data_IF_333902546226
#
_entry.id   IF_333902546226
#
_cell.length_a   1.000
_cell.length_b   1.000
_cell.length_c   1.000
_cell.angle_alpha   90.00
_cell.angle_beta   90.00
_cell.angle_gamma   90.00
#
_symmetry.space_group_name_H-M   'P 1'
#
loop_
_entity.id
_entity.type
_entity.pdbx_description
1 polymer ?
#
# COMPACT_ATOMS: atom_id res chain seq x y z
N UNK A 1 -20.74 1.06 -3.43
CA UNK A 1 -20.40 -0.10 -2.95
C UNK A 1 -19.49 -0.87 -3.48
N UNK A 2 -18.39 -1.57 -2.58
CA UNK A 2 -17.51 -2.08 -2.79
C UNK A 2 -17.77 -3.22 -3.57
N UNK A 3 -16.71 -3.40 -4.81
CA UNK A 3 -16.66 -4.53 -6.04
C UNK A 3 -16.33 -5.83 -5.27
N UNK A 4 -16.86 -7.09 -5.92
CA UNK A 4 -16.00 -8.33 -5.89
C UNK A 4 -14.63 -8.16 -5.79
N UNK A 5 -14.26 -7.54 -6.75
CA UNK A 5 -12.32 -7.78 -7.02
C UNK A 5 -11.91 -6.90 -5.24
N UNK A 6 -12.45 -6.02 -5.41
CA UNK A 6 -11.57 -5.21 -4.04
C UNK A 6 -11.91 -5.90 -3.25
N UNK A 7 -13.36 -6.53 -2.50
CA UNK A 7 -13.22 -7.19 -1.41
C UNK A 7 -12.61 -8.15 -1.15
N UNK A 8 -12.61 -9.29 -2.67
CA UNK A 8 -11.86 -10.17 -2.91
C UNK A 8 -10.12 -10.10 -2.33
N UNK A 9 -9.46 -9.18 -3.25
CA UNK A 9 -8.23 -8.73 -2.71
C UNK A 9 -7.68 -7.98 -1.41
N UNK A 10 -8.64 -7.35 -0.75
CA UNK A 10 -8.76 -6.85 0.62
C UNK A 10 -8.45 -7.91 1.53
N UNK A 11 -9.45 -9.02 1.50
CA UNK A 11 -9.46 -10.30 2.14
C UNK A 11 -7.97 -10.87 2.00
N UNK A 12 -7.55 -11.19 0.74
CA UNK A 12 -6.05 -11.70 0.33
C UNK A 12 -5.31 -11.02 0.98
N UNK A 13 -4.88 -9.91 1.13
CA UNK A 13 -3.89 -8.72 1.68
C UNK A 13 -4.20 -8.78 3.50
N UNK A 14 -5.49 -8.95 3.71
CA UNK A 14 -5.53 -9.35 5.32
C UNK A 14 -4.77 -11.09 5.67
N UNK A 15 -5.56 -11.76 4.94
CA UNK A 15 -4.57 -13.17 5.28
C UNK A 15 -2.82 -13.43 4.69
N UNK A 16 -2.41 -12.47 3.72
CA UNK A 16 -1.20 -12.49 3.97
C UNK A 16 -0.46 -11.70 5.13
N UNK A 17 -1.52 -10.94 5.70
CA UNK A 17 -0.88 -10.04 7.05
C UNK A 17 -0.84 -11.01 8.44
N UNK A 18 -1.65 -12.12 8.40
CA UNK A 18 -1.90 -12.81 9.64
C UNK A 18 -1.39 -14.03 9.57
N UNK A 19 -0.97 -14.67 8.03
CA UNK A 19 0.40 -15.14 7.78
C UNK A 19 1.50 -14.90 8.10
N UNK A 20 2.15 -13.54 7.87
CA UNK A 20 3.10 -12.68 8.31
C UNK A 20 3.03 -12.44 9.74
N UNK A 21 2.31 -12.23 10.55
CA UNK A 21 2.05 -12.24 11.94
C UNK A 21 2.21 -13.53 12.85
N UNK A 22 1.88 -14.86 12.25
CA UNK A 22 2.65 -16.09 12.92
C UNK A 22 3.78 -16.37 12.44
N UNK A 23 4.74 -16.08 11.25
CA UNK A 23 6.11 -15.79 11.04
C UNK A 23 6.25 -14.74 12.42
N UNK A 24 5.84 -13.95 12.94
CA UNK A 24 6.61 -12.82 13.98
C UNK A 24 6.56 -11.42 12.88
N UNK A 25 6.59 -11.71 11.59
CA UNK A 25 7.08 -10.15 10.60
C UNK A 25 5.81 -8.95 10.96
N UNK A 26 5.01 -9.15 11.25
CA UNK A 26 3.94 -7.77 11.55
C UNK A 26 3.51 -8.28 12.74
N UNK A 27 3.16 -7.19 13.27
CA UNK A 27 2.51 -7.19 14.88
C UNK A 27 0.77 -7.05 14.66
N UNK A 28 0.52 -6.70 13.71
CA UNK A 28 -0.76 -6.48 13.39
C UNK A 28 -1.14 -6.07 12.04
N UNK A 29 -2.32 -6.43 11.84
CA UNK A 29 -2.99 -6.27 10.54
C UNK A 29 -4.21 -5.62 10.86
N UNK A 30 -4.48 -4.59 9.83
CA UNK A 30 -5.25 -3.43 10.33
C UNK A 30 -5.90 -2.62 8.83
N UNK A 31 -7.34 -2.25 9.09
CA UNK A 31 -8.04 -1.64 7.64
C UNK A 31 -8.42 -0.12 8.14
N UNK A 32 -7.88 0.94 6.74
CA UNK A 32 -8.24 2.25 7.05
C UNK A 32 -9.81 2.76 7.77
N UNK A 33 -10.66 1.94 7.28
CA UNK A 33 -12.07 1.90 7.57
C UNK A 33 -12.10 2.32 9.05
N UNK A 34 -11.40 1.19 9.77
CA UNK A 34 -11.56 0.91 11.52
C UNK A 34 -10.75 1.54 12.10
N UNK A 35 -9.46 1.82 10.89
CA UNK A 35 -8.44 2.17 12.17
C UNK A 35 -7.43 3.29 11.18
N UNK A 36 -8.20 4.59 10.63
CA UNK A 36 -7.78 5.86 9.86
C UNK A 36 -5.98 6.28 10.08
N UNK A 37 -4.96 6.25 9.54
CA UNK A 37 -4.05 6.78 9.96
C UNK A 37 -3.95 8.28 9.88
N UNK A 38 -3.75 8.78 10.91
CA UNK A 38 -3.28 10.30 10.83
C UNK A 38 -2.13 11.05 10.40
N UNK A 39 -2.67 12.10 9.84
CA UNK A 39 -1.77 13.05 9.21
C UNK A 39 -1.66 13.96 10.30
N UNK A 40 -0.54 14.26 10.86
CA UNK A 40 -0.41 15.39 11.89
C UNK A 40 0.40 16.81 11.40
N UNK A 41 -0.61 17.88 10.67
CA UNK A 41 0.20 19.09 10.79
C UNK A 41 0.76 19.50 12.39
N UNK A 42 2.63 19.16 12.30
CA UNK A 42 2.78 20.08 13.56
C UNK A 42 2.57 21.19 13.79
N UNK A 43 2.47 22.56 13.20
CA UNK A 43 2.01 23.73 12.86
C UNK A 43 0.40 23.96 13.00
N UNK A 44 -0.69 23.05 13.10
CA UNK A 44 -2.05 23.22 13.43
C UNK A 44 -2.63 22.06 13.79
N UNK A 45 -3.73 22.43 14.35
CA UNK A 45 -4.47 21.47 14.97
C UNK A 45 -5.28 20.46 14.38
N UNK A 46 -5.51 20.51 12.81
CA UNK A 46 -5.37 19.99 11.63
C UNK A 46 -5.08 18.39 11.54
N UNK A 47 -5.93 17.53 11.59
CA UNK A 47 -5.48 16.36 11.49
C UNK A 47 -6.58 15.95 10.42
N UNK A 48 -5.41 15.16 9.24
CA UNK A 48 -6.18 14.47 8.45
C UNK A 48 -6.06 13.75 8.16
N UNK A 49 -7.29 12.69 8.17
CA UNK A 49 -7.43 11.44 8.20
C UNK A 49 -7.31 10.42 6.99
N UNK A 50 -6.34 9.60 6.84
CA UNK A 50 -5.88 9.05 5.84
C UNK A 50 -6.34 7.21 5.69
N UNK A 51 -7.34 6.84 4.75
CA UNK A 51 -7.73 5.80 4.96
C UNK A 51 -7.25 4.19 4.10
N UNK A 52 -6.47 4.25 4.30
CA UNK A 52 -5.87 3.28 3.60
C UNK A 52 -6.65 1.81 3.36
N UNK A 53 -6.92 0.96 2.75
CA UNK A 53 -7.38 -0.10 2.21
C UNK A 53 -7.11 -1.46 3.40
N UNK A 54 -5.65 -1.60 3.07
CA UNK A 54 -5.22 -2.11 4.57
C UNK A 54 -3.94 -1.86 4.89
N UNK A 55 -3.50 -1.79 6.29
CA UNK A 55 -1.88 -1.68 6.54
C UNK A 55 -1.61 -2.56 7.55
N UNK A 56 -0.39 -2.98 7.41
CA UNK A 56 0.51 -3.74 8.41
C UNK A 56 1.67 -2.87 9.46
N UNK A 57 0.99 -3.28 10.92
CA UNK A 57 2.20 -2.52 11.67
C UNK A 57 2.69 -3.82 12.06
N UNK A 58 4.10 -3.37 10.95
CA UNK A 58 5.73 -4.39 11.54
C UNK A 58 6.52 -4.60 13.26
N UNK A 59 6.94 -5.15 13.16
CA UNK A 59 7.89 -5.23 14.54
C UNK A 59 8.41 -4.15 15.31
N UNK A 60 9.19 -3.47 14.00
CA UNK A 60 9.62 -2.27 14.52
C UNK A 60 8.55 -1.10 14.55
N UNK A 61 7.17 -1.63 14.65
CA UNK A 61 6.43 -0.21 14.39
C UNK A 61 5.50 0.46 13.68
N UNK A 62 6.65 0.59 12.32
CA UNK A 62 6.64 1.11 10.96
C UNK A 62 5.35 0.14 10.23
N UNK A 63 5.06 1.14 9.00
CA UNK A 63 3.89 0.94 8.40
C UNK A 63 4.12 0.53 6.94
N UNK A 64 3.49 -1.02 6.69
CA UNK A 64 3.46 -1.24 5.16
C UNK A 64 1.93 -1.22 4.78
N UNK A 65 1.85 -0.28 3.87
CA UNK A 65 0.43 0.11 3.61
C UNK A 65 0.02 -0.57 2.01
N UNK A 66 -1.20 -0.71 2.13
CA UNK A 66 -1.42 -1.33 1.05
C UNK A 66 -2.67 -0.32 0.46
N UNK A 67 -2.87 -0.20 -0.89
CA UNK A 67 -3.88 0.47 -1.83
C UNK A 67 -4.51 -0.77 -3.30
N UNK A 68 -5.57 -0.23 -2.82
CA UNK A 68 -6.49 -1.57 -4.14
C UNK A 68 -7.01 -0.51 -5.35
N UNK A 69 -6.15 -0.79 -6.65
CA UNK A 69 -6.91 0.26 -7.45
C UNK A 69 -7.65 -0.82 -7.89
N UNK A 70 -9.29 -0.49 -7.99
CA UNK A 70 -10.17 -0.97 -8.92
C UNK A 70 -10.85 -0.39 -9.56
N UNK A 71 -11.80 0.52 -9.67
CA UNK A 71 -12.18 1.34 -10.67
C UNK A 71 -10.99 2.67 -10.74
N UNK A 72 -10.46 2.79 -10.02
CA UNK A 72 -9.55 3.97 -9.92
C UNK A 72 -8.32 3.52 -10.20
N UNK A 73 -7.81 2.77 -11.02
CA UNK A 73 -6.65 2.39 -11.79
C UNK A 73 -6.57 3.60 -13.01
N UNK A 74 -7.49 4.13 -14.05
CA UNK A 74 -7.48 4.95 -14.67
C UNK A 74 -7.27 6.42 -13.61
N UNK A 75 -7.23 6.59 -12.69
CA UNK A 75 -7.28 7.96 -12.04
C UNK A 75 -6.25 8.19 -11.94
N UNK A 76 -5.31 8.90 -12.30
CA UNK A 76 -3.84 9.60 -11.92
C UNK A 76 -3.91 10.40 -10.08
N UNK A 77 -5.09 11.26 -10.49
CA UNK A 77 -5.21 12.12 -9.29
C UNK A 77 -5.27 11.17 -7.72
N UNK A 78 -5.75 9.96 -7.75
CA UNK A 78 -5.97 8.98 -6.59
C UNK A 78 -5.16 8.93 -6.47
N UNK A 79 -4.12 8.14 -7.68
CA UNK A 79 -2.99 7.70 -7.21
C UNK A 79 -1.67 8.33 -6.46
N UNK A 80 -1.84 9.50 -6.69
CA UNK A 80 -0.87 10.94 -6.61
C UNK A 80 -1.14 10.86 -5.37
N UNK A 81 -2.41 11.38 -4.86
CA UNK A 81 -3.05 11.77 -3.62
C UNK A 81 -2.66 10.40 -2.43
N UNK A 82 -2.61 9.07 -2.70
CA UNK A 82 -2.43 7.98 -1.68
C UNK A 82 -0.58 8.54 -1.80
N UNK A 83 0.36 8.22 -2.91
CA UNK A 83 1.48 8.58 -2.86
C UNK A 83 1.59 9.82 -1.77
N UNK A 84 1.01 10.97 -1.82
CA UNK A 84 1.54 11.57 -1.00
C UNK A 84 1.06 11.34 0.48
N UNK A 85 -0.18 10.86 0.53
CA UNK A 85 -1.01 10.80 1.72
C UNK A 85 -0.50 9.45 2.39
N UNK A 86 0.41 8.72 2.15
CA UNK A 86 1.54 7.67 2.85
C UNK A 86 2.58 7.97 3.09
N UNK A 87 3.26 9.09 1.92
CA UNK A 87 4.14 9.56 2.25
C UNK A 87 4.54 10.40 3.70
N UNK A 88 3.16 11.20 4.00
CA UNK A 88 3.41 12.11 5.03
C UNK A 88 2.80 11.67 6.36
N UNK A 89 2.53 10.08 6.21
CA UNK A 89 2.08 9.30 7.29
C UNK A 89 3.24 8.76 8.22
N UNK A 90 3.42 8.78 9.40
CA UNK A 90 5.08 8.89 10.01
C UNK A 90 4.96 7.26 9.93
N UNK A 91 6.57 7.29 10.01
CA UNK A 91 6.95 5.36 9.81
C UNK A 91 6.43 4.58 8.93
N UNK A 92 5.77 5.56 7.91
CA UNK A 92 6.09 4.28 6.81
C UNK A 92 7.40 3.66 6.49
N UNK A 93 7.26 2.28 5.76
CA UNK A 93 8.23 1.60 5.73
C UNK A 93 8.45 1.29 4.10
N UNK A 94 6.76 1.07 3.46
CA UNK A 94 6.20 1.15 1.97
C UNK A 94 4.77 1.50 1.79
N UNK A 95 4.59 2.05 0.66
CA UNK A 95 3.48 1.53 0.10
C UNK A 95 3.01 0.84 -0.94
N UNK A 96 2.50 0.10 -1.15
CA UNK A 96 2.45 -1.46 -2.04
C UNK A 96 0.66 -1.25 -2.78
N UNK A 97 0.80 -0.51 -3.95
CA UNK A 97 -0.20 -0.79 -4.89
C UNK A 97 -0.43 -2.08 -5.62
N UNK A 98 -1.95 -2.39 -5.45
CA UNK A 98 -2.38 -3.47 -6.36
C UNK A 98 -3.38 -2.95 -7.19
N UNK A 99 -3.53 -3.81 -8.37
CA UNK A 99 -3.89 -3.57 -9.58
C UNK A 99 -4.47 -4.46 -10.22
N UNK A 100 -5.81 -4.54 -11.37
CA UNK A 100 -6.23 -5.64 -12.36
C UNK A 100 -5.72 -4.85 -13.39
N UNK A 101 -5.16 -4.09 -14.11
CA UNK A 101 -4.92 -3.24 -15.30
C UNK A 101 -3.76 -4.06 -15.89
N UNK A 102 -3.55 -3.33 -17.06
CA UNK A 102 -2.09 -3.26 -18.14
C UNK A 102 -1.33 -2.87 -17.41
N UNK A 103 0.46 -2.70 -18.24
CA UNK A 103 1.13 -2.45 -18.04
C UNK A 103 1.07 -0.69 -17.65
N UNK A 104 0.21 -0.61 -18.57
CA UNK A 104 0.10 1.04 -18.99
C UNK A 104 -0.84 1.83 -17.19
N UNK A 105 -0.90 1.18 -16.72
CA UNK A 105 -1.09 1.21 -15.48
C UNK A 105 -0.36 1.19 -14.29
N UNK A 106 0.60 -0.03 -14.27
CA UNK A 106 1.95 -0.33 -13.56
C UNK A 106 2.83 1.04 -13.87
N UNK A 107 2.91 1.21 -14.94
CA UNK A 107 4.26 2.45 -15.67
C UNK A 107 3.34 3.66 -15.01
N UNK A 108 2.18 4.08 -14.68
CA UNK A 108 1.56 5.15 -13.91
C UNK A 108 1.89 5.22 -12.86
N UNK A 109 1.68 4.40 -11.67
CA UNK A 109 2.05 4.23 -10.20
C UNK A 109 3.34 4.42 -10.11
N UNK A 110 4.26 3.99 -10.86
CA UNK A 110 5.85 3.94 -11.14
C UNK A 110 6.44 5.22 -11.05
N UNK A 111 5.79 5.66 -12.37
CA UNK A 111 6.09 7.56 -12.72
C UNK A 111 5.63 8.24 -11.41
N UNK A 112 4.13 7.66 -10.78
CA UNK A 112 4.08 8.71 -9.54
C UNK A 112 4.66 8.66 -8.59
N UNK A 113 5.23 7.46 -8.49
CA UNK A 113 6.45 7.35 -7.14
C UNK A 113 7.29 8.15 -7.60
N UNK A 114 8.11 8.03 -8.35
CA UNK A 114 9.59 7.69 -8.78
C UNK A 114 9.39 9.70 -8.87
N UNK A 115 8.07 10.75 -9.54
CA UNK A 115 7.95 11.93 -9.49
C UNK A 115 8.10 12.42 -8.14
N UNK A 116 7.37 12.03 -7.17
CA UNK A 116 7.03 12.75 -6.08
C UNK A 116 8.33 12.20 -5.25
N UNK A 117 9.00 11.22 -5.26
CA UNK A 117 10.02 11.07 -4.39
C UNK A 117 11.22 11.76 -4.64
N UNK A 118 11.63 11.66 -6.01
CA UNK A 118 12.87 12.81 -6.48
C UNK A 118 12.08 14.00 -6.42
N UNK A 119 10.92 14.72 -6.69
CA UNK A 119 10.50 16.01 -6.47
C UNK A 119 10.81 16.44 -4.82
N UNK A 120 10.91 15.13 -3.62
CA UNK A 120 10.90 15.64 -2.43
C UNK A 120 12.41 15.46 -2.02
N UNK A 121 13.20 14.79 -2.64
CA UNK A 121 14.96 14.61 -2.38
C UNK A 121 15.44 16.40 -3.10
N UNK A 122 14.88 16.63 -4.49
CA UNK A 122 15.29 17.33 -4.79
C UNK A 122 14.81 18.66 -3.61
N UNK A 123 13.96 18.60 -2.45
CA UNK A 123 13.82 20.13 -1.94
C UNK A 123 14.57 19.36 -0.47
N UNK A 124 15.34 18.73 -0.48
CA UNK A 124 16.44 18.20 0.90
C UNK A 124 15.82 17.24 1.75
N UNK A 125 14.86 16.89 1.23
CA UNK A 125 14.66 15.13 2.22
C UNK A 125 15.29 13.80 1.41
N UNK A 126 16.05 13.62 2.93
CA UNK A 126 16.75 12.67 2.58
C UNK A 126 16.47 11.46 1.70
N UNK A 127 16.82 10.60 1.07
CA UNK A 127 16.25 9.15 0.18
C UNK A 127 16.32 8.04 1.02
N UNK A 128 17.08 8.29 1.96
CA UNK A 128 16.92 6.93 3.04
C UNK A 128 15.51 7.12 4.34
N UNK A 129 14.80 8.09 4.50
CA UNK A 129 13.82 8.49 4.77
C UNK A 129 12.46 8.42 4.19
N UNK A 130 12.38 8.18 2.72
CA UNK A 130 11.26 8.13 2.22
C UNK A 130 11.26 6.50 2.03
N UNK A 131 9.94 6.30 2.24
CA UNK A 131 9.35 4.52 1.75
C UNK A 131 9.90 3.93 0.23
N UNK A 132 9.97 5.00 -0.60
CA UNK A 132 10.44 4.59 -2.17
C UNK A 132 10.65 3.44 -2.48
N UNK A 133 12.36 3.29 -1.73
CA UNK A 133 12.62 1.90 -2.62
C UNK A 133 12.57 0.53 -1.86
N UNK A 134 11.11 0.74 -0.99
CA UNK A 134 10.69 -0.46 -0.58
C UNK A 134 8.81 -0.11 -1.44
N UNK A 135 8.41 0.39 -1.56
CA UNK A 135 7.32 0.86 -2.26
C UNK A 135 7.42 -0.01 -3.74
N UNK A 136 5.99 0.06 -4.32
CA UNK A 136 5.88 -0.41 -5.54
C UNK A 136 4.54 -0.78 -5.57
N UNK A 137 4.27 -2.17 -6.95
CA UNK A 137 3.15 -2.27 -7.54
C UNK A 137 2.78 -4.27 -7.12
N UNK A 138 1.85 -4.50 -7.01
CA UNK A 138 1.68 -5.91 -7.40
C UNK A 138 0.31 -5.89 -8.46
N UNK A 139 0.33 -6.83 -9.91
CA UNK A 139 -0.66 -7.32 -10.05
C UNK A 139 -1.09 -8.29 -10.09
N UNK A 140 -2.73 -8.13 -9.80
CA UNK A 140 -3.51 -9.22 -9.53
C UNK A 140 -4.92 -8.82 -10.18
N UNK A 141 -4.89 -10.02 -11.53
CA UNK A 141 -6.10 -10.10 -12.35
C UNK A 141 -7.25 -10.34 -11.73
N UNK A 142 -8.31 -9.63 -12.37
CA UNK A 142 -9.62 -10.63 -11.77
C UNK A 142 -9.61 -12.12 -11.96
N UNK A 143 -9.03 -13.00 -12.74
CA UNK A 143 -8.70 -14.33 -12.78
C UNK A 143 -7.98 -14.70 -11.62
N UNK A 144 -6.98 -14.01 -10.80
CA UNK A 144 -6.61 -14.45 -9.62
C UNK A 144 -7.33 -13.87 -8.23
N UNK A 145 -7.70 -12.93 -8.49
CA UNK A 145 -8.59 -12.39 -7.24
C UNK A 145 -10.25 -13.37 -7.40
N UNK A 146 -10.27 -14.37 -7.79
CA UNK A 146 -11.54 -15.29 -7.84
C UNK A 146 -11.60 -15.95 -6.13
N UNK A 147 -10.67 -15.76 -5.30
CA UNK A 147 -10.28 -16.34 -4.17
C UNK A 147 -9.67 -15.45 -3.44
N UNK A 148 -9.76 -15.35 -1.83
CA UNK A 148 -8.89 -14.74 -0.63
C UNK A 148 -7.27 -15.27 -0.85
N UNK A 149 -7.51 -17.09 -0.88
CA UNK A 149 -6.15 -17.88 -1.00
C UNK A 149 -5.36 -17.22 -2.16
N UNK A 150 -5.93 -17.71 -3.51
CA UNK A 150 -5.77 -17.79 -4.53
C UNK A 150 -4.79 -15.58 -4.42
N UNK A 151 -5.29 -14.58 -4.06
CA UNK A 151 -5.03 -13.85 -4.15
C UNK A 151 -3.22 -13.74 -2.86
N UNK A 152 -3.86 -14.20 -1.51
CA UNK A 152 -2.31 -14.38 -0.95
C UNK A 152 -1.72 -15.17 -1.58
N UNK A 153 -1.73 -16.57 -2.39
CA UNK A 153 -1.05 -17.18 -2.60
C UNK A 153 0.27 -15.99 -3.59
N UNK A 154 -0.28 -15.12 -4.62
CA UNK A 154 0.35 -14.39 -5.68
C UNK A 154 0.87 -13.31 -5.43
N UNK A 155 0.75 -12.34 -3.88
CA UNK A 155 1.28 -11.61 -2.85
C UNK A 155 2.42 -12.46 -2.61
N UNK A 156 2.38 -13.35 -1.75
CA UNK A 156 3.09 -14.08 -0.65
C UNK A 156 4.94 -14.47 -2.22
N UNK A 157 3.93 -14.85 -3.24
CA UNK A 157 5.09 -15.32 -4.92
C UNK A 157 5.68 -14.25 -5.12
N UNK A 158 5.35 -12.98 -5.46
CA UNK A 158 5.95 -11.97 -5.54
C UNK A 158 6.85 -10.98 -5.05
N UNK A 159 6.03 -11.01 -3.70
CA UNK A 159 6.66 -10.32 -3.08
C UNK A 159 7.92 -10.69 -1.63
N UNK A 160 6.90 -12.21 -1.00
CA UNK A 160 7.65 -12.60 0.11
C UNK A 160 7.77 -14.14 -0.23
N UNK A 161 8.49 -14.61 -1.57
CA UNK A 161 8.97 -15.51 -2.08
C UNK A 161 10.04 -16.31 -1.24
N UNK A 162 11.04 -15.34 -0.49
CA UNK A 162 12.38 -15.45 0.08
C UNK A 162 11.87 -16.13 1.34
N UNK A 163 10.60 -16.06 2.01
CA UNK A 163 10.39 -16.63 3.31
C UNK A 163 10.33 -17.97 3.39
N UNK A 164 11.65 -18.58 4.18
CA UNK A 164 11.61 -19.47 4.65
C UNK A 164 10.93 -19.73 5.85
#
# INVERSE_FOLDING_TARGET
MVSFYHSTVQKGVILVGEELQKRKRVKKVLTGNGHPLSITDYNSKLVVNYQPDVYFKLRNNKKMIFEILDSEEQKQDIIIADVIRSFLVEDVDSLIFIYKGDEEVEMRIIESLVTISMGLVYKGIPQNELPFGKSGVIRITKKQAMSPENVKREILKRRFSNIK
#
